data_IF_084819476281
#
_entry.id   IF_084819476281
#
_cell.length_a   1.000
_cell.length_b   1.000
_cell.length_c   1.000
_cell.angle_alpha   90.00
_cell.angle_beta   90.00
_cell.angle_gamma   90.00
#
_symmetry.space_group_name_H-M   'P 1'
#
loop_
_entity.id
_entity.type
_entity.pdbx_description
1 polymer ?
#
# COMPACT_ATOMS: atom_id res chain seq x y z
N UNK A 1 35.63 1.58 9.17
CA UNK A 1 36.36 0.44 9.84
C UNK A 1 36.43 -0.09 11.44
N UNK A 2 36.99 0.99 12.07
CA UNK A 2 37.70 0.89 13.61
C UNK A 2 36.07 1.30 14.84
N UNK A 3 35.60 2.17 14.50
CA UNK A 3 34.23 2.50 15.32
C UNK A 3 33.48 1.01 15.19
N UNK A 4 32.99 0.31 13.79
CA UNK A 4 32.36 -0.39 13.83
C UNK A 4 32.35 -1.82 14.37
N UNK A 5 33.68 -1.73 14.58
CA UNK A 5 34.17 -3.25 15.03
C UNK A 5 34.18 -2.95 16.56
N UNK A 6 34.38 -1.66 17.15
CA UNK A 6 34.30 -1.49 18.77
C UNK A 6 33.13 -1.29 18.66
N UNK A 7 31.75 -1.00 18.08
CA UNK A 7 30.65 -1.43 18.57
C UNK A 7 29.86 -3.07 19.01
N UNK A 8 30.49 -3.64 17.84
CA UNK A 8 30.60 -5.20 17.64
C UNK A 8 31.20 -5.70 19.16
N UNK A 9 32.30 -5.21 19.52
CA UNK A 9 32.87 -5.62 20.96
C UNK A 9 31.92 -5.21 22.38
N UNK A 10 31.28 -4.04 22.02
CA UNK A 10 30.71 -3.34 22.94
C UNK A 10 29.20 -3.80 23.22
N UNK A 11 28.20 -4.51 21.94
CA UNK A 11 27.26 -5.29 21.79
C UNK A 11 26.66 -6.38 21.40
N UNK A 12 27.32 -7.37 21.80
CA UNK A 12 27.28 -8.78 20.89
C UNK A 12 26.00 -9.35 20.77
N UNK A 13 25.39 -9.03 22.51
CA UNK A 13 23.83 -9.50 22.13
C UNK A 13 22.81 -8.56 21.30
N UNK A 14 22.91 -7.85 20.69
CA UNK A 14 22.60 -7.04 19.60
C UNK A 14 21.85 -7.66 18.22
N UNK A 15 23.79 -7.90 17.96
CA UNK A 15 24.39 -8.81 16.92
C UNK A 15 24.29 -10.05 16.70
N UNK A 16 23.62 -10.87 17.74
CA UNK A 16 23.51 -11.80 17.98
C UNK A 16 21.71 -11.91 17.24
N UNK A 17 21.33 -10.69 18.31
CA UNK A 17 19.38 -11.11 17.33
C UNK A 17 19.53 -10.72 16.33
N UNK A 18 20.29 -9.75 15.50
CA UNK A 18 20.24 -9.22 14.09
C UNK A 18 20.84 -10.70 13.39
N UNK A 19 21.76 -11.32 13.71
CA UNK A 19 21.77 -12.75 13.02
C UNK A 19 20.88 -13.71 13.01
N UNK A 20 20.54 -13.72 14.15
CA UNK A 20 19.15 -14.28 14.24
C UNK A 20 18.10 -14.22 13.81
N UNK A 21 17.63 -13.33 13.77
CA UNK A 21 16.54 -12.73 12.56
C UNK A 21 16.65 -12.87 11.07
N UNK A 22 18.17 -12.04 10.74
CA UNK A 22 18.27 -12.80 9.17
C UNK A 22 18.26 -14.26 8.95
N UNK A 23 18.37 -14.77 9.48
CA UNK A 23 18.51 -16.04 9.58
C UNK A 23 17.03 -16.87 9.51
N UNK A 24 16.21 -16.49 10.32
CA UNK A 24 15.01 -16.92 10.21
C UNK A 24 14.35 -15.84 8.94
N UNK A 25 14.58 -14.85 8.37
CA UNK A 25 13.90 -14.01 7.45
C UNK A 25 14.49 -14.85 6.30
N UNK A 26 15.78 -14.71 5.80
CA UNK A 26 16.24 -15.69 4.79
C UNK A 26 15.95 -17.18 4.51
N UNK A 27 15.89 -17.77 5.42
CA UNK A 27 15.58 -19.12 5.84
C UNK A 27 14.05 -19.33 5.09
N UNK A 28 13.19 -18.73 5.56
CA UNK A 28 11.79 -18.74 5.17
C UNK A 28 11.99 -17.93 3.49
N UNK A 29 12.57 -16.87 3.59
CA UNK A 29 12.75 -16.39 1.70
C UNK A 29 13.13 -17.37 1.07
N UNK A 30 14.14 -18.36 0.84
CA UNK A 30 14.29 -19.31 0.15
C UNK A 30 13.76 -20.63 0.02
N UNK A 31 13.14 -20.65 1.85
CA UNK A 31 11.77 -21.86 1.87
C UNK A 31 10.77 -22.22 0.97
N UNK A 32 10.12 -20.72 1.41
CA UNK A 32 8.88 -20.54 0.71
C UNK A 32 8.83 -19.93 -0.61
N UNK A 33 10.11 -19.39 -0.93
CA UNK A 33 9.97 -18.48 -1.97
C UNK A 33 9.65 -17.20 -2.45
N UNK A 34 9.00 -17.09 -3.26
CA UNK A 34 7.92 -15.95 -3.78
C UNK A 34 6.75 -16.60 -3.74
N UNK A 35 6.07 -15.02 -3.00
CA UNK A 35 4.08 -15.71 -3.21
C UNK A 35 3.28 -15.41 -4.07
N UNK A 36 3.24 -15.35 -5.23
CA UNK A 36 2.25 -14.47 -5.59
C UNK A 36 1.06 -14.84 -5.31
N UNK A 37 0.08 -13.63 -5.49
CA UNK A 37 -1.40 -13.01 -4.87
C UNK A 37 -2.33 -12.66 -5.96
N UNK A 38 -3.55 -12.13 -5.98
CA UNK A 38 -4.35 -12.05 -7.16
C UNK A 38 -3.86 -10.53 -7.49
N UNK A 39 -3.77 -9.75 -6.83
CA UNK A 39 -2.93 -8.59 -6.70
C UNK A 39 -1.64 -8.17 -7.40
N UNK A 40 -0.85 -9.61 -6.95
CA UNK A 40 1.15 -9.61 -7.53
C UNK A 40 0.96 -9.31 -9.09
N UNK A 41 -0.46 -10.19 -9.99
CA UNK A 41 -0.03 -9.48 -11.42
C UNK A 41 -0.49 -7.97 -12.13
N UNK A 42 -0.72 -7.45 -11.00
CA UNK A 42 -0.93 -5.81 -11.29
C UNK A 42 0.15 -5.37 -11.31
N UNK A 43 1.00 -5.43 -10.15
CA UNK A 43 2.27 -5.16 -9.89
C UNK A 43 3.36 -5.24 -11.24
N UNK A 44 3.16 -6.94 -11.34
CA UNK A 44 4.45 -7.32 -12.16
C UNK A 44 4.08 -6.94 -13.66
N UNK A 45 3.17 -6.30 -14.29
CA UNK A 45 2.32 -6.30 -15.32
C UNK A 45 2.58 -4.66 -15.33
N UNK A 46 2.96 -4.23 -14.35
CA UNK A 46 3.35 -2.61 -14.10
C UNK A 46 1.80 -1.77 -14.80
N UNK A 47 0.87 -2.99 -14.00
CA UNK A 47 -0.91 -2.07 -14.04
C UNK A 47 -1.07 -0.15 -13.98
N UNK A 48 -1.77 0.50 -14.95
CA UNK A 48 -1.90 1.80 -14.83
C UNK A 48 -2.42 1.64 -13.16
N UNK A 49 -3.53 1.04 -12.70
CA UNK A 49 -3.92 1.03 -11.77
C UNK A 49 -3.39 0.98 -10.34
N UNK A 50 -1.85 1.21 -10.50
CA UNK A 50 -0.84 0.72 -9.21
C UNK A 50 0.26 1.83 -8.98
N UNK A 51 0.46 2.46 -7.96
CA UNK A 51 1.46 3.54 -7.83
C UNK A 51 2.85 2.94 -8.11
N UNK A 52 3.44 3.77 -8.55
CA UNK A 52 5.35 3.89 -9.30
C UNK A 52 6.22 2.88 -8.78
N UNK A 53 6.10 3.04 -7.52
CA UNK A 53 7.25 2.67 -6.78
C UNK A 53 7.60 1.49 -6.73
N UNK A 54 6.62 0.82 -6.55
CA UNK A 54 6.58 -0.98 -6.10
C UNK A 54 6.99 -1.77 -7.51
N UNK A 55 6.41 -1.80 -8.55
CA UNK A 55 6.50 -1.90 -10.27
C UNK A 55 7.86 -1.33 -10.28
N UNK A 56 8.57 -0.38 -10.36
CA UNK A 56 9.53 -0.04 -10.97
C UNK A 56 10.98 -0.61 -9.77
N UNK A 57 10.38 -1.00 -8.79
CA UNK A 57 11.14 -2.12 -7.90
C UNK A 57 11.73 -3.74 -8.86
N UNK A 58 9.91 -4.13 -8.59
CA UNK A 58 10.05 -5.39 -9.80
C UNK A 58 10.93 -5.25 -10.88
N UNK A 59 10.96 -4.31 -11.69
CA UNK A 59 11.19 -4.10 -13.10
C UNK A 59 12.91 -3.81 -12.66
N UNK A 60 13.37 -3.50 -11.63
CA UNK A 60 14.50 -3.43 -11.51
C UNK A 60 15.57 -4.58 -11.27
N UNK A 61 14.63 -4.98 -10.77
CA UNK A 61 15.04 -6.69 -10.24
C UNK A 61 15.25 -7.82 -11.33
N UNK A 62 14.37 -7.40 -12.62
CA UNK A 62 13.51 -8.07 -13.84
C UNK A 62 14.89 -7.77 -14.93
N UNK A 63 15.35 -6.64 -14.64
CA UNK A 63 16.65 -6.22 -15.68
C UNK A 63 17.42 -6.92 -15.17
N UNK A 64 17.90 -7.17 -14.08
CA UNK A 64 19.37 -7.71 -13.37
C UNK A 64 19.52 -9.39 -13.68
N UNK A 65 18.11 -10.10 -13.43
CA UNK A 65 17.68 -11.50 -13.35
C UNK A 65 16.30 -11.46 -13.95
N UNK A 66 15.97 -12.07 -15.15
CA UNK A 66 14.68 -11.95 -15.60
C UNK A 66 14.12 -13.01 -15.04
N UNK A 67 14.74 -14.26 -14.81
CA UNK A 67 14.68 -15.56 -14.06
C UNK A 67 14.37 -15.64 -12.77
N UNK A 68 14.96 -15.11 -12.13
CA UNK A 68 15.01 -15.21 -10.20
C UNK A 68 14.66 -13.76 -9.68
N UNK A 69 13.85 -12.70 -10.37
CA UNK A 69 13.97 -11.05 -9.90
C UNK A 69 12.78 -11.33 -8.87
N UNK A 70 11.94 -12.55 -8.70
CA UNK A 70 11.28 -12.11 -7.36
C UNK A 70 11.61 -12.94 -5.95
N UNK A 71 12.66 -13.61 -6.28
CA UNK A 71 13.37 -14.21 -4.95
C UNK A 71 13.92 -13.17 -4.75
N UNK A 72 14.98 -12.13 -5.69
CA UNK A 72 15.29 -10.99 -5.37
C UNK A 72 14.85 -10.03 -4.25
N UNK A 73 13.72 -10.34 -5.13
CA UNK A 73 12.65 -9.31 -4.22
C UNK A 73 12.47 -9.41 -2.76
N UNK A 74 11.89 -10.55 -2.77
CA UNK A 74 11.48 -11.55 -1.57
C UNK A 74 13.15 -11.47 -0.47
N UNK A 75 13.82 -11.64 -1.24
CA UNK A 75 15.25 -11.36 -0.36
C UNK A 75 15.84 -10.44 0.35
N UNK A 76 15.06 -8.72 -0.52
CA UNK A 76 15.74 -7.83 -0.11
C UNK A 76 14.21 -6.82 1.05
N UNK A 77 13.22 -7.79 0.80
CA UNK A 77 11.97 -7.45 1.84
C UNK A 77 12.44 -7.98 3.31
N UNK A 78 12.97 -8.91 3.01
CA UNK A 78 13.19 -10.15 4.41
C UNK A 78 14.41 -9.68 5.15
N UNK A 79 15.44 -9.21 4.20
CA UNK A 79 16.99 -8.38 4.80
C UNK A 79 16.22 -7.16 5.29
N UNK A 80 15.43 -6.63 4.55
CA UNK A 80 14.69 -5.10 4.99
C UNK A 80 14.20 -5.16 6.39
N UNK A 81 13.31 -6.53 6.38
CA UNK A 81 12.79 -6.56 7.47
C UNK A 81 13.52 -7.13 8.81
N UNK A 82 14.15 -7.79 8.54
CA UNK A 82 14.94 -8.12 9.97
C UNK A 82 16.12 -7.01 10.35
N UNK A 83 16.25 -6.14 9.21
CA UNK A 83 17.09 -4.63 9.75
C UNK A 83 16.55 -3.89 10.73
N UNK A 84 15.28 -3.83 10.03
CA UNK A 84 14.33 -2.74 10.32
C UNK A 84 13.38 -2.84 11.65
N UNK A 85 13.41 -4.02 11.98
CA UNK A 85 13.06 -4.08 13.25
C UNK A 85 14.22 -4.77 14.39
N UNK A 86 15.24 -4.72 13.89
CA UNK A 86 16.67 -5.13 14.59
C UNK A 86 17.14 -3.68 14.84
N UNK A 87 16.87 -2.65 14.50
CA UNK A 87 17.49 -1.14 14.53
C UNK A 87 16.47 0.03 15.51
N UNK A 88 14.93 -0.60 14.96
CA UNK A 88 13.96 -0.26 16.27
C UNK A 88 14.00 -0.68 17.73
N UNK A 89 14.20 -2.10 17.67
CA UNK A 89 14.54 -3.03 19.00
C UNK A 89 15.83 -2.22 19.66
N UNK A 90 16.88 -2.08 18.82
CA UNK A 90 18.19 -1.71 20.02
C UNK A 90 17.99 -0.55 20.13
N UNK A 91 17.39 0.45 19.30
CA UNK A 91 17.17 1.86 19.65
C UNK A 91 15.86 2.09 20.63
N UNK A 92 14.80 1.91 20.62
CA UNK A 92 14.20 1.52 22.16
C UNK A 92 14.85 0.56 23.22
N UNK A 93 15.24 -0.28 22.98
CA UNK A 93 16.41 -1.00 24.41
C UNK A 93 17.27 0.27 24.78
N UNK A 94 17.96 1.18 24.30
CA UNK A 94 18.91 2.10 24.55
C UNK A 94 18.01 3.26 25.31
N UNK A 95 17.00 4.00 24.83
CA UNK A 95 16.52 4.69 25.35
C UNK A 95 15.79 4.57 26.53
N UNK A 96 14.93 3.31 26.64
CA UNK A 96 14.14 3.03 27.68
C UNK A 96 15.27 2.29 28.51
N UNK A 97 16.48 2.18 28.33
CA UNK A 97 17.01 1.25 29.14
C UNK A 97 17.14 -0.11 29.81
N UNK A 98 16.05 -0.78 28.87
CA UNK A 98 15.49 -1.85 29.16
C UNK A 98 16.46 -3.03 29.47
N UNK A 99 16.20 -3.85 30.58
CA UNK A 99 17.12 -4.96 30.73
C UNK A 99 16.82 -5.93 29.24
N UNK A 100 18.16 -6.42 29.12
CA UNK A 100 19.06 -7.46 28.23
C UNK A 100 17.64 -8.50 28.03
N UNK A 101 16.69 -9.26 29.02
CA UNK A 101 15.76 -10.34 29.00
C UNK A 101 14.41 -9.59 28.24
N UNK A 102 14.16 -8.58 28.75
CA UNK A 102 12.98 -8.27 28.14
C UNK A 102 13.24 -7.28 26.52
N UNK A 103 14.42 -7.03 26.29
CA UNK A 103 14.23 -6.30 25.50
C UNK A 103 14.60 -7.92 23.91
N UNK A 104 14.76 -8.81 24.35
CA UNK A 104 14.80 -10.26 23.83
C UNK A 104 13.28 -10.19 22.93
N UNK A 105 12.33 -9.78 23.85
CA UNK A 105 11.06 -9.65 23.57
C UNK A 105 11.02 -8.46 22.20
N UNK A 106 11.24 -7.23 21.99
CA UNK A 106 11.31 -6.66 21.19
C UNK A 106 12.02 -6.82 19.95
N UNK A 107 13.21 -7.79 20.48
CA UNK A 107 13.79 -7.73 18.80
C UNK A 107 13.16 -9.44 18.01
N UNK A 108 12.49 -9.88 19.25
CA UNK A 108 11.55 -11.33 18.56
C UNK A 108 10.04 -11.17 17.99
N UNK A 109 9.71 -10.01 18.62
CA UNK A 109 7.85 -9.29 17.75
C UNK A 109 7.90 -9.34 16.62
N UNK A 110 9.04 -8.75 15.81
CA UNK A 110 8.41 -8.77 14.05
C UNK A 110 8.25 -10.08 13.74
N UNK A 111 9.35 -10.84 14.16
CA UNK A 111 9.74 -12.50 13.98
C UNK A 111 8.52 -13.10 13.92
N UNK A 112 8.18 -13.30 15.24
CA UNK A 112 7.08 -14.11 15.79
C UNK A 112 5.95 -13.06 15.03
N UNK A 113 5.77 -11.99 14.96
CA UNK A 113 4.27 -11.34 14.25
C UNK A 113 4.46 -12.02 12.55
N UNK A 114 5.62 -12.16 12.00
CA UNK A 114 5.89 -13.06 10.75
C UNK A 114 5.64 -14.32 10.41
N UNK A 115 5.73 -15.15 11.90
CA UNK A 115 5.65 -16.48 12.03
C UNK A 115 4.29 -16.55 12.07
N UNK A 116 3.75 -15.99 13.06
CA UNK A 116 1.92 -16.05 13.06
C UNK A 116 1.32 -15.94 11.89
N UNK A 117 1.76 -15.24 11.06
CA UNK A 117 0.68 -14.44 10.06
C UNK A 117 1.19 -15.98 9.18
N UNK A 118 2.52 -16.55 9.10
CA UNK A 118 2.63 -17.85 8.43
C UNK A 118 1.45 -19.00 8.67
N UNK A 119 1.59 -19.26 10.06
CA UNK A 119 0.95 -20.33 10.75
C UNK A 119 -0.39 -20.73 10.98
N UNK A 120 -0.69 -18.99 11.77
CA UNK A 120 -2.07 -18.77 11.92
C UNK A 120 -3.09 -18.45 10.23
N UNK A 121 -2.88 -17.52 9.63
CA UNK A 121 -3.31 -16.84 8.87
C UNK A 121 -3.35 -18.09 7.36
N UNK A 122 -4.14 -18.67 6.88
CA UNK A 122 -4.69 -19.54 5.99
C UNK A 122 -3.45 -19.86 4.59
N UNK A 123 -2.56 -18.74 4.54
CA UNK A 123 -1.51 -17.84 3.58
C UNK A 123 -0.24 -18.97 3.97
N UNK A 124 0.49 -19.86 4.66
CA UNK A 124 1.47 -20.77 4.25
C UNK A 124 2.90 -20.12 4.01
N UNK A 125 2.78 -18.74 4.01
CA UNK A 125 3.96 -18.07 4.06
C UNK A 125 4.27 -16.87 4.82
N UNK A 126 5.04 -16.10 5.10
CA UNK A 126 5.28 -14.91 5.51
C UNK A 126 5.43 -13.69 4.49
N UNK A 127 4.23 -12.20 5.08
CA UNK A 127 4.01 -11.76 4.40
C UNK A 127 5.22 -11.00 3.10
N UNK A 128 6.16 -10.56 4.18
CA UNK A 128 7.62 -10.32 3.55
C UNK A 128 8.05 -10.91 2.05
N UNK A 129 6.91 -12.18 1.76
CA UNK A 129 7.58 -13.19 0.71
C UNK A 129 6.34 -13.46 0.07
N UNK A 130 5.17 -12.14 -0.01
CA UNK A 130 4.65 -11.85 -1.00
C UNK A 130 5.04 -11.00 -1.55
N UNK A 131 4.91 -10.96 -2.84
CA UNK A 131 5.05 -10.35 -3.83
C UNK A 131 3.61 -9.09 -4.04
N UNK A 132 3.69 -8.34 -2.74
CA UNK A 132 2.60 -7.13 -2.44
C UNK A 132 3.07 -6.06 -1.66
N UNK A 133 2.66 -4.97 -1.82
CA UNK A 133 3.46 -3.58 -1.03
C UNK A 133 3.64 -3.72 0.46
N UNK A 134 2.91 -4.58 0.86
CA UNK A 134 3.28 -5.27 2.71
C UNK A 134 4.26 -5.28 2.63
N UNK A 135 4.83 -6.41 1.73
CA UNK A 135 6.30 -6.99 1.79
C UNK A 135 7.62 -6.25 2.22
N UNK A 136 7.28 -4.81 1.59
CA UNK A 136 7.96 -3.47 1.60
C UNK A 136 7.98 -2.65 2.65
N UNK A 137 6.18 -1.86 2.66
CA UNK A 137 6.08 -1.05 3.60
C UNK A 137 5.87 -1.66 5.12
N UNK A 138 5.55 -2.46 5.32
CA UNK A 138 6.19 -2.66 6.82
C UNK A 138 7.11 -2.71 6.98
N UNK A 139 8.70 -3.25 6.66
CA UNK A 139 9.58 -2.71 7.39
C UNK A 139 10.06 -1.20 6.70
N UNK A 140 9.87 -0.52 5.99
CA UNK A 140 10.00 0.72 6.08
C UNK A 140 8.62 1.96 6.82
N UNK A 141 8.11 1.34 7.58
CA UNK A 141 7.20 1.76 8.32
C UNK A 141 7.90 1.55 9.84
N UNK A 142 8.48 0.64 10.13
CA UNK A 142 9.50 0.08 11.23
C UNK A 142 10.75 1.35 10.96
N UNK A 143 11.49 0.96 10.22
CA UNK A 143 12.43 2.33 9.81
C UNK A 143 11.83 3.99 10.10
N UNK A 144 10.66 4.48 9.45
CA UNK A 144 10.03 5.48 9.53
C UNK A 144 9.94 5.64 11.05
N UNK A 145 9.23 4.74 12.29
CA UNK A 145 9.07 5.29 13.35
C UNK A 145 10.50 5.00 14.27
N UNK A 146 10.95 4.63 13.97
CA UNK A 146 12.90 4.64 14.02
C UNK A 146 13.37 5.90 13.68
N UNK A 147 13.15 6.31 12.93
CA UNK A 147 13.43 8.05 12.55
C UNK A 147 12.79 9.06 13.12
N UNK A 148 11.44 8.91 13.29
CA UNK A 148 10.43 10.20 14.52
C UNK A 148 11.25 9.99 15.80
N UNK A 149 11.61 8.77 16.17
CA UNK A 149 11.90 8.25 17.56
C UNK A 149 12.85 9.16 18.07
N UNK A 150 13.87 9.03 16.49
CA UNK A 150 15.24 9.44 16.59
C UNK A 150 15.08 10.96 16.66
N UNK A 151 14.20 11.97 15.83
CA UNK A 151 14.39 12.91 15.60
C UNK A 151 13.76 13.58 16.96
N UNK A 152 13.28 12.89 17.66
CA UNK A 152 12.19 13.68 18.96
C UNK A 152 12.97 13.51 19.96
N UNK A 153 13.83 12.12 20.37
CA UNK A 153 14.73 12.55 21.19
C UNK A 153 16.05 13.16 21.19
N UNK A 154 16.75 13.16 20.22
CA UNK A 154 18.24 13.72 19.64
C UNK A 154 17.81 14.93 18.74
N UNK A 155 16.95 15.11 18.49
CA UNK A 155 16.25 16.55 17.44
C UNK A 155 17.84 16.47 16.27
N UNK A 156 17.52 15.13 15.61
CA UNK A 156 18.58 14.81 14.58
C UNK A 156 17.72 15.17 13.28
N UNK A 157 18.61 16.33 12.35
CA UNK A 157 17.72 16.42 11.67
C UNK A 157 17.68 16.05 10.41
N UNK A 158 18.95 15.03 10.13
CA UNK A 158 18.80 14.06 9.12
C UNK A 158 17.98 12.61 9.27
N UNK A 159 17.31 12.53 10.62
CA UNK A 159 16.23 11.46 11.13
C UNK A 159 14.92 12.10 10.43
N UNK A 160 14.89 13.34 10.74
CA UNK A 160 13.28 14.19 10.20
C UNK A 160 13.74 13.75 8.28
N UNK A 161 14.63 14.37 7.86
CA UNK A 161 14.71 13.95 6.19
C UNK A 161 14.32 12.71 5.83
N UNK A 162 15.37 11.93 6.92
CA UNK A 162 14.96 9.99 6.62
C UNK A 162 13.45 9.83 6.71
N UNK A 163 12.87 10.47 8.08
CA UNK A 163 11.64 9.92 7.75
C UNK A 163 10.51 10.52 6.47
N UNK A 164 10.75 11.11 6.22
CA UNK A 164 10.44 12.11 4.79
C UNK A 164 10.48 11.38 3.51
N UNK A 165 11.93 10.96 3.17
CA UNK A 165 12.38 10.19 2.35
C UNK A 165 11.43 8.79 2.10
N UNK A 166 11.26 7.66 3.36
CA UNK A 166 10.92 6.75 3.67
C UNK A 166 8.87 6.87 3.66
N UNK A 167 8.82 8.35 4.13
CA UNK A 167 6.91 8.54 3.84
C UNK A 167 6.86 8.75 2.52
N UNK A 168 7.60 9.36 1.96
CA UNK A 168 7.92 9.20 0.21
C UNK A 168 7.38 8.11 -0.17
N UNK A 169 8.22 7.49 -0.10
CA UNK A 169 8.68 5.86 -0.96
C UNK A 169 7.15 4.89 -0.63
N UNK A 170 6.84 4.98 0.95
CA UNK A 170 5.44 4.68 1.28
C UNK A 170 4.51 4.98 0.27
N UNK A 171 4.37 6.45 0.58
CA UNK A 171 3.48 6.73 -0.56
C UNK A 171 3.49 6.11 -1.86
N UNK A 172 4.45 6.70 -2.45
CA UNK A 172 4.78 5.87 -3.47
C UNK A 172 4.59 4.23 -4.08
N UNK A 173 4.01 3.56 -2.97
CA UNK A 173 4.27 1.88 -3.34
C UNK A 173 2.64 1.95 -2.91
N UNK A 174 2.13 2.59 -1.76
CA UNK A 174 0.44 2.37 -1.67
C UNK A 174 -0.07 3.37 -0.93
N UNK A 175 -1.35 4.26 -1.18
CA UNK A 175 -1.48 5.33 -1.17
C UNK A 175 -2.09 5.68 0.11
N UNK A 176 -2.42 4.29 0.74
CA UNK A 176 -2.83 4.12 2.30
C UNK A 176 -2.01 4.68 3.48
N UNK A 177 -0.69 4.23 2.77
CA UNK A 177 0.73 4.71 3.26
C UNK A 177 0.32 6.55 3.70
N UNK A 178 -0.49 6.98 2.96
CA UNK A 178 -0.71 8.21 3.84
C UNK A 178 -0.96 8.47 5.24
N UNK A 179 -1.39 7.75 5.77
CA UNK A 179 -1.73 7.65 7.42
C UNK A 179 -0.08 7.90 8.20
N UNK A 180 0.93 8.24 7.79
CA UNK A 180 2.33 8.31 8.00
C UNK A 180 2.20 9.78 8.32
N UNK A 181 1.30 10.89 7.32
CA UNK A 181 2.10 12.02 7.50
C UNK A 181 1.41 12.67 9.20
N UNK A 182 -0.07 12.22 9.35
CA UNK A 182 -0.48 13.11 10.50
C UNK A 182 0.76 12.11 11.94
N UNK A 183 1.55 10.88 11.72
CA UNK A 183 2.81 11.01 12.73
C UNK A 183 3.59 11.97 12.46
N UNK A 184 4.08 12.32 10.95
CA UNK A 184 4.99 13.35 10.57
C UNK A 184 4.92 14.61 11.12
N UNK A 185 3.89 14.73 11.03
CA UNK A 185 3.17 16.42 11.40
C UNK A 185 3.49 16.53 12.97
N UNK A 186 2.86 15.75 13.97
CA UNK A 186 2.60 15.39 15.01
C UNK A 186 3.71 15.74 15.47
N UNK A 187 5.00 14.97 15.19
CA UNK A 187 6.26 14.54 16.04
C UNK A 187 6.87 16.14 15.41
N UNK A 188 6.92 16.69 14.39
CA UNK A 188 7.51 17.99 14.09
C UNK A 188 6.56 18.94 14.83
N UNK A 189 5.52 18.92 14.98
CA UNK A 189 4.60 20.04 15.78
C UNK A 189 5.54 19.69 17.50
N UNK A 190 5.43 18.84 18.37
CA UNK A 190 5.62 18.36 18.76
C UNK A 190 7.29 18.69 19.38
N UNK A 191 7.78 18.35 18.62
CA UNK A 191 9.27 18.95 18.90
C UNK A 191 9.57 20.42 18.91
N UNK A 192 9.06 21.03 18.21
CA UNK A 192 9.09 22.42 18.51
C UNK A 192 8.84 23.15 19.24
N UNK A 193 7.40 22.41 19.82
CA UNK A 193 6.60 22.96 20.99
C UNK A 193 7.52 22.99 22.26
N UNK A 194 8.13 21.66 22.30
CA UNK A 194 9.14 21.64 23.38
C UNK A 194 10.46 22.77 23.64
N UNK A 195 10.54 23.44 22.46
CA UNK A 195 11.45 24.69 22.15
C UNK A 195 11.00 25.63 22.42
N UNK A 196 9.79 26.02 22.67
CA UNK A 196 8.57 26.94 22.49
C UNK A 196 8.71 27.72 20.98
N UNK A 197 9.19 27.23 19.95
CA UNK A 197 8.56 27.50 18.91
C UNK A 197 7.57 26.82 18.25
N UNK A 198 6.48 26.79 18.75
CA UNK A 198 5.52 26.33 18.28
C UNK A 198 4.72 26.33 16.57
N UNK A 199 4.92 28.10 16.61
CA UNK A 199 4.76 28.56 15.34
C UNK A 199 5.46 28.03 14.17
N UNK A 200 6.85 28.09 14.29
CA UNK A 200 7.73 27.47 12.89
C UNK A 200 7.75 25.93 12.73
N UNK A 201 7.56 25.31 14.05
CA UNK A 201 6.98 23.67 14.28
C UNK A 201 5.68 23.69 13.61
N UNK A 202 4.86 24.57 13.64
CA UNK A 202 3.55 24.25 13.06
C UNK A 202 3.82 24.70 10.84
N UNK A 203 4.64 25.21 10.46
CA UNK A 203 4.86 25.68 9.47
C UNK A 203 6.12 24.54 9.00
N UNK A 204 6.97 24.89 9.56
CA UNK A 204 7.70 23.20 8.79
C UNK A 204 6.68 22.13 8.52
N UNK A 205 5.30 21.44 9.96
CA UNK A 205 5.31 20.32 9.76
C UNK A 205 4.58 20.41 8.65
N UNK A 206 3.29 21.42 7.91
CA UNK A 206 2.71 21.57 7.32
C UNK A 206 3.46 21.56 5.15
N UNK A 207 4.65 22.59 5.37
CA UNK A 207 5.29 22.36 4.11
C UNK A 207 5.97 21.38 3.89
N UNK A 208 6.21 20.52 5.06
CA UNK A 208 6.64 18.74 4.95
C UNK A 208 5.85 17.93 4.07
N UNK A 209 4.86 18.26 5.37
CA UNK A 209 3.70 17.12 4.82
C UNK A 209 2.95 17.58 3.08
N UNK A 210 2.50 19.09 3.04
CA UNK A 210 1.96 19.17 1.91
C UNK A 210 3.00 19.36 0.67
N UNK A 211 4.45 19.38 0.57
CA UNK A 211 5.35 18.75 -0.43
C UNK A 211 5.42 17.84 -0.74
N UNK A 212 4.69 16.58 0.09
CA UNK A 212 4.82 15.10 -0.61
C UNK A 212 3.76 14.95 -1.46
N UNK A 213 2.63 15.73 -1.25
CA UNK A 213 1.76 15.74 -2.54
C UNK A 213 2.15 16.14 -3.93
N UNK A 214 3.07 16.79 -4.27
CA UNK A 214 3.24 17.34 -5.69
C UNK A 214 4.64 16.77 -5.67
N UNK A 215 5.73 16.24 -5.16
CA UNK A 215 6.89 15.12 -5.46
C UNK A 215 5.74 14.09 -5.63
N UNK A 216 4.94 13.18 -5.46
CA UNK A 216 4.44 12.16 -5.45
C UNK A 216 3.56 11.99 -6.93
N UNK A 217 3.07 13.04 -6.86
CA UNK A 217 1.99 13.08 -8.47
C UNK A 217 3.38 13.61 -9.61
N UNK A 218 4.01 14.57 -9.00
CA UNK A 218 5.40 14.38 -10.18
C UNK A 218 5.71 13.36 -10.69
N UNK A 219 5.91 12.36 -9.54
CA UNK A 219 6.89 11.43 -9.87
C UNK A 219 5.60 10.01 -10.54
N UNK A 220 4.97 10.00 -9.91
CA UNK A 220 3.92 9.44 -10.86
C UNK A 220 3.01 9.47 -12.09
N UNK A 221 3.03 10.84 -12.33
CA UNK A 221 3.15 11.48 -14.09
C UNK A 221 4.48 10.78 -14.84
N UNK A 222 4.94 11.22 -14.21
CA UNK A 222 7.04 10.85 -14.89
C UNK A 222 6.97 9.52 -15.13
N UNK A 223 6.21 8.58 -14.55
CA UNK A 223 6.65 7.20 -14.35
C UNK A 223 5.42 6.90 -15.38
N UNK A 224 3.96 7.12 -15.48
CA UNK A 224 3.74 7.27 -16.64
C UNK A 224 3.49 7.55 -17.53
N UNK A 225 4.21 8.82 -18.30
CA UNK A 225 4.88 9.33 -19.50
C UNK A 225 6.65 8.71 -19.94
N UNK A 226 6.99 8.09 -19.23
CA UNK A 226 8.01 7.04 -19.14
C UNK A 226 7.42 5.68 -20.17
N UNK A 227 6.30 4.95 -19.02
CA UNK A 227 5.80 3.66 -19.41
C UNK A 227 4.96 4.07 -20.47
N UNK A 228 3.80 4.82 -20.98
CA UNK A 228 2.85 4.92 -21.61
C UNK A 228 2.70 6.13 -22.42
N UNK A 229 3.22 7.05 -22.45
CA UNK A 229 3.65 8.58 -23.12
C UNK A 229 2.58 9.38 -23.11
N UNK A 230 1.94 9.10 -21.71
CA UNK A 230 0.96 10.04 -21.08
C UNK A 230 1.66 10.84 -19.75
N UNK A 231 1.65 11.88 -19.72
CA UNK A 231 1.62 12.47 -18.32
C UNK A 231 0.43 12.50 -17.49
N UNK A 232 0.29 11.79 -16.92
CA UNK A 232 -1.13 11.46 -15.96
C UNK A 232 -0.84 10.65 -14.52
N UNK A 233 -1.63 10.86 -13.84
CA UNK A 233 -1.05 9.67 -12.55
C UNK A 233 -1.90 8.44 -12.97
N UNK A 234 -1.62 7.69 -11.87
CA UNK A 234 -2.50 6.29 -11.86
C UNK A 234 -3.78 6.17 -11.47
N UNK A 235 -4.74 5.98 -12.18
CA UNK A 235 -5.97 5.54 -11.92
C UNK A 235 -6.15 4.90 -10.52
N UNK A 236 -7.22 6.31 -9.77
CA UNK A 236 -7.47 5.79 -8.28
C UNK A 236 -8.70 5.41 -7.99
N UNK A 237 -9.26 4.49 -9.02
CA UNK A 237 -10.56 3.80 -8.56
C UNK A 237 -11.29 3.71 -7.41
N UNK A 238 -11.92 4.26 -6.49
CA UNK A 238 -12.44 4.02 -5.28
C UNK A 238 -13.47 2.79 -5.76
N UNK A 239 -12.57 1.69 -6.15
CA UNK A 239 -13.54 0.67 -6.55
C UNK A 239 -13.96 -0.11 -4.85
N UNK A 240 -13.26 0.03 -3.84
CA UNK A 240 -13.62 -0.36 -2.58
C UNK A 240 -14.76 0.04 -1.91
N UNK A 241 -14.92 1.19 -2.17
CA UNK A 241 -16.12 2.07 -1.79
C UNK A 241 -17.38 2.20 -2.47
N UNK A 242 -17.05 1.88 -3.97
CA UNK A 242 -18.52 1.37 -4.68
C UNK A 242 -18.86 -0.04 -4.73
N UNK A 243 -17.77 -1.01 -4.67
CA UNK A 243 -18.37 -2.31 -3.98
C UNK A 243 -19.38 -2.39 -2.63
N UNK A 244 -18.82 -1.55 -1.58
CA UNK A 244 -19.27 -1.23 -0.71
C UNK A 244 -20.96 -0.61 -1.01
N UNK A 245 -21.09 0.23 -1.70
CA UNK A 245 -22.17 0.85 -2.20
C UNK A 245 -22.93 0.01 -2.95
N UNK A 246 -22.51 -0.58 -3.84
CA UNK A 246 -23.37 -1.78 -4.01
C UNK A 246 -24.08 -3.02 -3.33
N UNK A 247 -22.75 -3.42 -2.12
CA UNK A 247 -23.21 -4.41 -1.10
C UNK A 247 -24.04 -3.67 -0.62
N UNK A 248 -24.56 -2.58 -0.42
CA UNK A 248 -25.54 -1.85 0.75
C UNK A 248 -26.68 -1.20 -0.23
N UNK A 249 -26.71 -1.21 -1.42
CA UNK A 249 -27.63 -0.34 -2.04
C UNK A 249 -28.80 -1.43 -2.18
N UNK A 250 -30.15 -0.51 -2.38
CA UNK A 250 -31.39 -0.69 -2.78
C UNK A 250 -31.90 -0.55 -4.35
N UNK A 251 -32.77 -0.98 -4.96
CA UNK A 251 -32.36 -1.15 -6.50
C UNK A 251 -33.46 0.62 -6.64
N UNK A 252 -33.66 1.08 -5.71
CA UNK A 252 -34.09 2.56 -5.63
C UNK A 252 -33.51 3.42 -5.24
N UNK A 253 -32.26 3.20 -5.31
CA UNK A 253 -31.33 4.29 -5.35
C UNK A 253 -30.93 4.62 -6.56
N UNK A 254 -31.09 3.79 -7.67
CA UNK A 254 -31.10 4.28 -8.85
C UNK A 254 -31.84 5.63 -9.49
N UNK A 255 -32.79 5.99 -8.58
CA UNK A 255 -33.75 7.13 -8.82
C UNK A 255 -32.65 8.47 -8.28
N UNK A 256 -31.69 8.64 -7.24
CA UNK A 256 -30.56 9.05 -7.15
C UNK A 256 -29.68 9.46 -8.33
N UNK A 257 -29.14 8.95 -9.24
CA UNK A 257 -28.49 8.82 -10.31
C UNK A 257 -29.47 9.91 -11.40
N UNK A 258 -28.43 10.72 -11.78
CA UNK A 258 -28.63 11.34 -12.65
C UNK A 258 -28.69 11.59 -14.23
N UNK A 259 -27.37 11.12 -14.74
CA UNK A 259 -26.89 10.81 -15.50
C UNK A 259 -27.15 9.13 -15.85
N UNK A 260 -27.90 9.13 -17.09
CA UNK A 260 -28.90 8.02 -17.41
C UNK A 260 -27.94 6.71 -17.55
N UNK A 261 -26.89 7.29 -18.37
CA UNK A 261 -25.77 6.20 -18.50
C UNK A 261 -25.15 5.13 -17.67
N UNK A 262 -25.06 5.96 -16.11
CA UNK A 262 -24.74 5.67 -15.37
C UNK A 262 -25.38 4.95 -14.44
N UNK A 263 -26.79 5.85 -14.52
CA UNK A 263 -27.89 4.83 -13.94
C UNK A 263 -28.44 3.37 -14.45
N UNK A 264 -28.35 3.50 -15.96
CA UNK A 264 -28.64 2.00 -16.53
C UNK A 264 -27.45 0.80 -16.18
N UNK A 265 -26.08 1.82 -15.85
CA UNK A 265 -24.84 0.84 -15.82
C UNK A 265 -25.35 -0.26 -14.39
N UNK A 266 -25.99 1.02 -12.97
CA UNK A 266 -25.86 0.57 -12.12
C UNK A 266 -26.98 -0.48 -11.90
N UNK A 267 -28.14 0.10 -12.60
CA UNK A 267 -29.27 -1.04 -12.31
C UNK A 267 -29.22 -2.59 -13.01
N UNK A 268 -28.09 -2.49 -14.38
CA UNK A 268 -27.17 -3.87 -14.77
C UNK A 268 -26.70 -4.42 -13.56
N UNK A 269 -25.65 -3.83 -13.13
CA UNK A 269 -25.03 -4.23 -12.23
C UNK A 269 -25.48 -4.80 -10.59
N UNK A 270 -26.79 -3.91 -10.43
CA UNK A 270 -27.16 -4.41 -9.08
C UNK A 270 -28.01 -6.18 -9.67
N UNK A 271 -28.83 -5.64 -10.36
CA UNK A 271 -29.54 -6.95 -11.12
C UNK A 271 -28.54 -8.37 -10.87
N UNK A 272 -28.09 -7.83 -11.51
CA UNK A 272 -26.58 -9.44 -11.69
C UNK A 272 -26.45 -9.97 -9.95
N UNK A 273 -25.90 -8.55 -9.27
CA UNK A 273 -25.54 -9.07 -8.04
C UNK A 273 -26.96 -9.21 -7.44
N UNK A 274 -28.19 -9.25 -7.30
CA UNK A 274 -29.28 -9.30 -6.72
C UNK A 274 -29.27 -10.93 -6.87
N UNK A 275 -29.64 -11.12 -8.28
CA UNK A 275 -29.74 -12.64 -8.71
C UNK A 275 -29.11 -13.26 -8.37
N UNK A 276 -27.47 -13.08 -7.99
CA UNK A 276 -26.46 -14.16 -7.51
C UNK A 276 -26.28 -14.18 -5.87
N UNK A 277 -27.10 -13.55 -5.06
CA UNK A 277 -27.62 -13.17 -3.56
C UNK A 277 -25.97 -12.30 -3.13
N UNK A 278 -25.30 -11.83 -3.36
CA UNK A 278 -24.57 -11.21 -2.67
C UNK A 278 -24.67 -9.72 -2.65
N UNK A 279 -25.70 -9.07 -2.66
CA UNK A 279 -26.16 -7.99 -1.86
C UNK A 279 -26.23 -8.00 -0.52
N UNK A 280 -25.97 -7.06 0.38
CA UNK A 280 -26.45 -7.30 1.61
C UNK A 280 -27.48 -7.45 2.55
N UNK A 281 -28.62 -7.34 1.53
CA UNK A 281 -30.33 -7.82 1.46
C UNK A 281 -30.39 -9.18 1.90
N UNK A 282 -29.60 -9.84 1.22
CA UNK A 282 -29.16 -11.70 1.31
C UNK A 282 -28.67 -11.96 2.56
N UNK A 283 -27.61 -11.15 3.13
CA UNK A 283 -27.20 -11.68 4.35
C UNK A 283 -27.57 -11.90 5.49
N UNK A 284 -27.19 -13.22 6.04
CA UNK A 284 -28.09 -13.63 7.31
C UNK A 284 -27.42 -12.38 8.59
N UNK A 285 -28.68 -12.30 9.38
CA UNK A 285 -28.75 -11.19 10.06
C UNK A 285 -28.11 -11.64 11.39
N UNK A 286 -27.21 -10.48 11.59
CA UNK A 286 -26.58 -10.15 12.75
C UNK A 286 -24.97 -10.06 12.50
N UNK A 287 -23.94 -8.74 13.28
CA UNK A 287 -22.99 -7.72 12.29
C UNK A 287 -22.04 -9.18 12.33
N UNK A 288 -21.67 -10.29 12.97
CA UNK A 288 -20.61 -11.07 12.44
C UNK A 288 -20.86 -11.56 10.89
N UNK A 289 -22.33 -12.32 10.84
CA UNK A 289 -22.52 -12.84 9.52
C UNK A 289 -22.89 -11.74 8.11
N UNK A 290 -23.23 -10.71 8.52
CA UNK A 290 -22.77 -9.75 8.06
C UNK A 290 -21.35 -9.30 7.39
N UNK A 291 -20.83 -9.64 8.11
CA UNK A 291 -19.46 -9.16 7.68
C UNK A 291 -18.44 -10.49 6.82
N UNK A 292 -19.32 -11.80 7.67
CA UNK A 292 -18.32 -12.66 6.83
C UNK A 292 -19.10 -12.91 5.71
N UNK A 293 -20.56 -12.32 5.22
CA UNK A 293 -21.21 -12.12 4.13
C UNK A 293 -20.54 -11.30 3.15
N UNK A 294 -19.95 -10.27 4.15
CA UNK A 294 -19.62 -9.03 3.04
C UNK A 294 -18.20 -9.59 2.58
N UNK A 295 -17.39 -10.37 3.23
CA UNK A 295 -16.08 -10.84 2.90
C UNK A 295 -16.19 -12.17 1.77
N UNK A 296 -16.93 -12.78 2.20
CA UNK A 296 -17.06 -14.00 0.78
C UNK A 296 -17.70 -13.69 -0.43
N UNK A 297 -18.23 -12.34 -0.50
CA UNK A 297 -19.09 -12.21 -1.76
C UNK A 297 -18.10 -10.72 -2.08
N UNK A 298 -17.37 -10.13 -1.51
CA UNK A 298 -16.38 -9.35 -1.67
C UNK A 298 -15.88 -9.56 -3.34
N UNK A 299 -15.21 -10.05 -3.56
CA UNK A 299 -14.48 -10.69 -4.79
C UNK A 299 -15.69 -10.64 -6.05
N UNK A 300 -16.36 -11.44 -5.67
CA UNK A 300 -17.59 -11.62 -6.48
C UNK A 300 -18.27 -10.10 -7.18
N UNK A 301 -18.73 -9.27 -6.33
CA UNK A 301 -18.86 -7.96 -6.61
C UNK A 301 -18.09 -7.29 -7.76
N UNK A 302 -16.85 -7.22 -6.98
CA UNK A 302 -15.58 -6.30 -7.05
C UNK A 302 -14.88 -6.56 -8.78
N UNK A 303 -14.33 -7.76 -8.40
CA UNK A 303 -13.76 -8.02 -9.68
C UNK A 303 -14.59 -9.04 -10.40
N UNK A 304 -15.35 -9.90 -10.34
CA UNK A 304 -16.45 -11.03 -10.90
C UNK A 304 -17.41 -10.00 -12.05
N UNK A 305 -17.58 -9.49 -11.17
CA UNK A 305 -19.12 -8.43 -11.80
C UNK A 305 -19.05 -7.05 -12.58
N UNK A 306 -18.65 -6.35 -11.36
CA UNK A 306 -18.53 -4.33 -11.75
C UNK A 306 -17.78 -4.21 -12.18
N UNK A 307 -16.93 -4.35 -11.89
CA UNK A 307 -15.19 -4.03 -12.84
C UNK A 307 -14.84 -4.24 -14.18
N UNK A 308 -15.52 -5.57 -14.21
CA UNK A 308 -15.84 -5.97 -15.77
C UNK A 308 -17.15 -5.13 -16.19
N UNK A 309 -18.11 -4.97 -15.79
CA UNK A 309 -19.02 -4.57 -16.27
C UNK A 309 -19.01 -2.70 -16.64
N UNK A 310 -18.16 -2.27 -15.77
CA UNK A 310 -17.88 -0.35 -15.85
C UNK A 310 -16.85 -0.71 -16.82
N UNK A 311 -15.81 -1.37 -17.25
CA UNK A 311 -14.74 -1.35 -17.91
C UNK A 311 -15.48 -1.59 -19.01
N UNK A 312 -16.31 -2.77 -19.58
CA UNK A 312 -17.23 -3.07 -20.93
C UNK A 312 -17.93 -1.74 -21.48
N UNK A 313 -18.53 -0.96 -20.56
CA UNK A 313 -19.13 -0.23 -21.04
C UNK A 313 -18.58 1.43 -21.10
N UNK A 314 -17.27 1.39 -20.36
CA UNK A 314 -16.36 2.73 -20.90
C UNK A 314 -15.90 2.19 -21.96
N UNK A 315 -15.50 1.29 -22.31
CA UNK A 315 -14.71 0.56 -23.57
C UNK A 315 -15.89 1.12 -24.67
N UNK A 316 -17.29 0.39 -24.65
CA UNK A 316 -18.28 0.44 -25.69
C UNK A 316 -18.62 2.48 -25.94
N UNK A 317 -18.50 3.28 -24.89
CA UNK A 317 -18.61 4.56 -24.79
C UNK A 317 -17.41 4.89 -25.85
N UNK A 318 -16.36 5.34 -25.42
CA UNK A 318 -15.14 5.42 -26.43
C UNK A 318 -15.04 4.91 -27.44
N UNK A 319 -15.09 3.60 -27.85
CA UNK A 319 -15.11 3.05 -29.12
C UNK A 319 -16.19 3.21 -30.28
N UNK A 320 -17.49 3.75 -29.37
CA UNK A 320 -18.03 4.38 -30.44
C UNK A 320 -17.83 5.25 -30.82
N UNK A 321 -17.44 6.42 -30.27
CA UNK A 321 -16.92 7.90 -30.45
C UNK A 321 -15.65 8.14 -31.08
N UNK A 322 -16.78 8.30 -33.03
CA UNK A 322 -15.29 8.46 -33.78
C UNK A 322 -14.80 9.32 -34.02
N UNK A 323 -14.27 10.65 -32.90
CA UNK A 323 -13.22 11.24 -32.04
C UNK A 323 -11.99 10.57 -31.95
N UNK A 324 -11.84 8.97 -31.12
CA UNK A 324 -11.03 8.27 -31.12
C UNK A 324 -10.25 7.03 -31.98
N UNK A 325 -11.28 6.86 -33.08
CA UNK A 325 -11.26 6.19 -34.26
C UNK A 325 -9.73 6.17 -34.80
N UNK A 326 -8.90 7.16 -34.55
CA UNK A 326 -7.41 7.40 -35.05
C UNK A 326 -6.14 6.97 -34.05
N UNK A 327 -6.46 6.71 -32.69
CA UNK A 327 -5.59 6.33 -31.52
C UNK A 327 -5.07 4.69 -31.47
N UNK A 328 -4.27 4.70 -31.03
CA UNK A 328 -3.70 3.72 -30.97
C UNK A 328 -4.16 3.24 -29.65
N UNK A 329 -4.10 1.53 -29.19
CA UNK A 329 -4.22 0.78 -27.98
C UNK A 329 -4.11 1.48 -26.64
N UNK A 330 -2.80 1.83 -26.84
CA UNK A 330 -2.04 2.56 -25.56
C UNK A 330 -2.16 3.79 -25.54
N UNK A 331 -3.09 4.48 -26.58
CA UNK A 331 -3.50 6.06 -26.13
C UNK A 331 -5.41 5.81 -25.43
N UNK A 332 -5.42 4.54 -26.05
CA UNK A 332 -7.45 4.52 -25.59
C UNK A 332 -7.60 3.88 -23.90
N UNK A 333 -5.76 3.29 -23.59
CA UNK A 333 -6.43 2.78 -22.45
C UNK A 333 -6.48 3.62 -21.01
N UNK A 334 -5.91 4.73 -21.15
CA UNK A 334 -6.05 5.73 -20.59
C UNK A 334 -7.76 6.15 -20.31
N UNK A 335 -8.32 6.24 -21.89
CA UNK A 335 -9.50 6.69 -22.07
C UNK A 335 -10.19 6.08 -21.17
N UNK A 336 -10.26 4.68 -21.38
CA UNK A 336 -11.32 3.36 -21.04
C UNK A 336 -11.04 3.94 -19.30
N UNK A 337 -9.95 4.00 -18.75
CA UNK A 337 -10.04 4.63 -17.36
C UNK A 337 -10.29 5.08 -16.60
N UNK A 338 -9.83 6.65 -17.80
CA UNK A 338 -10.81 7.91 -16.99
C UNK A 338 -12.60 8.03 -16.98
N UNK A 339 -12.91 7.15 -18.21
CA UNK A 339 -14.15 7.06 -18.36
C UNK A 339 -14.90 6.21 -17.22
N UNK A 340 -13.99 5.03 -17.16
CA UNK A 340 -14.63 4.18 -15.66
C UNK A 340 -14.37 4.54 -14.52
N UNK A 341 -13.49 5.54 -14.25
CA UNK A 341 -13.13 6.19 -12.95
C UNK A 341 -14.65 7.61 -12.91
N UNK A 342 -14.91 7.95 -13.80
CA UNK A 342 -15.95 8.72 -14.25
C UNK A 342 -17.48 7.91 -13.91
N UNK A 343 -17.98 7.07 -14.36
CA UNK A 343 -18.75 6.70 -14.19
C UNK A 343 -19.18 6.37 -12.67
N UNK A 344 -18.24 5.94 -12.19
CA UNK A 344 -17.87 4.74 -10.99
C UNK A 344 -18.28 6.13 -9.86
N UNK A 345 -17.36 7.34 -10.06
CA UNK A 345 -17.56 8.49 -9.20
C UNK A 345 -18.96 8.85 -8.91
N UNK A 346 -19.38 8.93 -10.26
CA UNK A 346 -20.80 9.26 -10.50
C UNK A 346 -22.26 8.89 -9.56
N UNK A 347 -21.90 6.77 -9.86
CA UNK A 347 -22.55 6.14 -8.70
C UNK A 347 -22.32 6.39 -7.61
N UNK A 348 -21.22 6.55 -7.22
CA UNK A 348 -20.44 7.12 -5.45
C UNK A 348 -21.70 8.37 -4.76
N UNK A 349 -20.76 9.16 -5.64
CA UNK A 349 -21.66 10.72 -5.59
C UNK A 349 -23.08 10.91 -5.29
N UNK A 350 -23.57 9.83 -6.20
CA UNK A 350 -24.87 9.80 -5.96
C UNK A 350 -25.82 9.30 -4.25
N UNK A 351 -25.16 8.18 -4.60
CA UNK A 351 -25.59 7.31 -3.67
C UNK A 351 -25.39 7.56 -2.05
N UNK A 352 -24.45 8.31 -1.78
CA UNK A 352 -23.62 8.47 -0.77
C UNK A 352 -24.58 9.97 -0.16
#
# INVERSE_FOLDING_TARGET
MNKMIQNIKEHPFSIIMLLGSLAVYLFFAFYDGAVIYWDSHTYIEMSFAREPFYPLLLAFFRSLSPDKYLLYVVILQNILMAFSGWILADYLRKILNIHKLYSTILYLLPVATSLLCRFAAKRASMYTNSILTEGICIPLYLLFIYCILHYLWEYSTLHLILSWLIAFIMISSRKQMLMVLPILFLAVVYNHFNRKKLLKGIIIAAVSCLMIFPAFKFFDCTYNYFLRGTFQGHSSSNRFVTTMVFYNAERSDAEYIQDEDAKQLFLNIYDVCDAQGYLGSHAPKGWFHEVDHFGDHYDHIQIDTMWPMILAHARNTIDSNNEYNSLSESELIPLYDNESDRLNSIIIESIL
#
